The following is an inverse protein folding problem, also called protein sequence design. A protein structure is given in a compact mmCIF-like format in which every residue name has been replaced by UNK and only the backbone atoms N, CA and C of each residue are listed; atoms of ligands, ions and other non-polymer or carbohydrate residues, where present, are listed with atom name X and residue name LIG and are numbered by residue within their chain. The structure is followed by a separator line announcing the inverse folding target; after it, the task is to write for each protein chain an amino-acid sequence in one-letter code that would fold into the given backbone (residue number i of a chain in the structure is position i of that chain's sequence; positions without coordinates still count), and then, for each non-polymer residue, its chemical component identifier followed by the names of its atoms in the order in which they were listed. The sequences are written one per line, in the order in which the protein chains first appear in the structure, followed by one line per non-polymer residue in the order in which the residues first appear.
data_IF_466728888509
#
_entry.id   IF_466728888509
#
_cell.length_a   1.000
_cell.length_b   1.000
_cell.length_c   1.000
_cell.angle_alpha   90.00
_cell.angle_beta   90.00
_cell.angle_gamma   90.00
#
_symmetry.space_group_name_H-M   'P 1'
#
loop_
_entity.id
_entity.type
_entity.pdbx_description
1 polymer ?
#
# COMPACT_ATOMS: atom_id res chain seq x y z
N UNK A 1 -20.06 10.29 -2.11
CA UNK A 1 -20.22 9.06 -2.67
C UNK A 1 -20.42 9.19 -3.95
N UNK A 2 -19.82 8.62 -5.42
CA UNK A 2 -20.45 8.34 -6.60
C UNK A 2 -20.62 6.94 -6.61
N UNK A 3 -21.37 5.72 -5.94
CA UNK A 3 -21.61 4.60 -6.30
C UNK A 3 -21.28 4.19 -7.67
N UNK A 4 -20.46 3.33 -7.55
CA UNK A 4 -20.50 2.38 -9.05
C UNK A 4 -21.60 2.37 -9.86
N UNK A 5 -21.70 2.59 -11.14
CA UNK A 5 -22.90 2.47 -11.96
C UNK A 5 -23.53 1.21 -12.05
N UNK A 6 -22.49 0.18 -11.06
CA UNK A 6 -22.68 -1.49 -11.65
C UNK A 6 -23.34 -1.90 -10.32
N UNK A 7 -23.52 -0.99 -9.56
CA UNK A 7 -24.62 -0.99 -8.15
C UNK A 7 -25.45 -0.15 -8.13
N UNK A 8 -25.89 0.96 -9.52
CA UNK A 8 -27.43 1.04 -9.34
C UNK A 8 -28.50 0.67 -10.56
N UNK A 9 -29.79 -0.06 -9.31
CA UNK A 9 -30.67 -0.99 -10.17
C UNK A 9 -31.31 0.02 -11.47
N UNK A 10 -31.37 1.25 -11.10
CA UNK A 10 -31.53 2.01 -12.45
C UNK A 10 -30.86 2.19 -13.47
N UNK A 11 -29.62 2.27 -13.35
CA UNK A 11 -28.32 2.49 -13.94
C UNK A 11 -28.50 0.91 -15.20
N UNK A 12 -28.66 -0.01 -14.45
CA UNK A 12 -28.87 -1.49 -14.97
C UNK A 12 -29.78 -1.66 -15.65
N UNK A 13 -31.09 -1.09 -15.75
CA UNK A 13 -32.46 -1.24 -15.87
C UNK A 13 -32.52 -1.00 -17.66
N UNK A 14 -31.78 0.61 -17.21
CA UNK A 14 -31.79 2.07 -18.44
C UNK A 14 -30.69 1.53 -19.42
N UNK A 15 -30.00 0.81 -19.52
CA UNK A 15 -28.61 0.87 -20.07
C UNK A 15 -28.46 -0.53 -20.28
N UNK A 16 -29.10 -1.45 -19.96
CA UNK A 16 -28.70 -2.87 -20.20
C UNK A 16 -29.76 -3.68 -20.02
N UNK A 17 -30.63 -3.47 -20.01
CA UNK A 17 -32.43 -4.41 -19.64
C UNK A 17 -32.26 -4.80 -18.29
N UNK A 18 -31.63 -4.97 -17.70
CA UNK A 18 -31.52 -5.51 -16.28
C UNK A 18 -32.54 -5.30 -15.08
N UNK A 19 -33.34 -6.29 -14.51
CA UNK A 19 -33.59 -5.97 -13.44
C UNK A 19 -33.28 -6.64 -12.32
N UNK A 20 -32.20 -5.84 -11.96
CA UNK A 20 -31.58 -6.76 -10.20
C UNK A 20 -32.56 -6.92 -9.61
N UNK A 21 -32.56 -7.80 -8.21
CA UNK A 21 -33.38 -7.44 -7.34
C UNK A 21 -32.41 -7.17 -5.90
N UNK A 22 -32.64 -6.11 -5.31
CA UNK A 22 -31.81 -5.47 -3.69
C UNK A 22 -32.55 -6.55 -2.87
N UNK A 23 -31.51 -6.61 -2.55
CA UNK A 23 -31.09 -7.43 -0.67
C UNK A 23 -29.87 -7.29 0.32
N UNK A 24 -30.76 -6.34 1.03
CA UNK A 24 -29.90 -5.66 2.25
C UNK A 24 -29.57 -6.14 3.18
N UNK A 25 -28.19 -7.05 3.76
CA UNK A 25 -27.86 -7.85 5.01
C UNK A 25 -28.06 -7.24 6.23
N UNK A 26 -29.34 -7.69 6.99
CA UNK A 26 -29.16 -6.39 8.38
C UNK A 26 -28.65 -6.99 9.91
N UNK A 27 -28.62 -8.53 9.73
CA UNK A 27 -27.89 -9.31 10.35
C UNK A 27 -26.42 -9.42 10.60
N UNK A 28 -25.99 -9.66 11.70
CA UNK A 28 -24.28 -8.99 12.15
C UNK A 28 -23.78 -10.58 12.82
N UNK A 29 -23.30 -11.54 12.01
CA UNK A 29 -23.00 -12.92 12.72
C UNK A 29 -21.58 -13.35 13.23
N UNK A 30 -20.96 -11.73 12.82
CA UNK A 30 -19.16 -12.02 13.46
C UNK A 30 -18.93 -12.06 14.66
N UNK A 31 -19.82 -10.44 15.48
CA UNK A 31 -19.51 -10.05 16.72
C UNK A 31 -21.02 -11.12 17.72
N UNK A 32 -20.61 -11.35 18.76
CA UNK A 32 -21.16 -11.52 20.05
C UNK A 32 -22.60 -10.64 20.45
N UNK A 33 -23.33 -11.15 20.57
CA UNK A 33 -24.50 -9.66 20.86
C UNK A 33 -23.96 -8.79 21.73
N UNK A 34 -23.36 -8.62 22.90
CA UNK A 34 -22.57 -8.04 24.02
C UNK A 34 -21.61 -7.70 23.92
N UNK A 35 -20.65 -7.50 22.60
CA UNK A 35 -19.25 -7.07 21.94
C UNK A 35 -19.81 -5.44 22.16
N UNK A 36 -18.72 -4.99 22.83
CA UNK A 36 -18.52 -3.64 22.87
C UNK A 36 -18.31 -2.85 21.41
N UNK A 37 -18.02 -3.58 20.57
CA UNK A 37 -17.31 -3.37 18.93
C UNK A 37 -18.83 -3.37 18.27
N UNK A 38 -19.52 -4.00 18.78
CA UNK A 38 -20.96 -4.62 18.02
C UNK A 38 -21.66 -2.95 18.71
N UNK A 39 -21.78 -2.64 19.77
CA UNK A 39 -22.55 -1.31 20.54
C UNK A 39 -21.82 -0.07 20.13
N UNK A 40 -20.76 0.33 19.42
CA UNK A 40 -19.92 0.98 18.72
C UNK A 40 -20.61 0.85 17.36
N UNK A 41 -20.38 -0.29 16.38
CA UNK A 41 -20.70 -0.44 14.99
C UNK A 41 -22.30 0.03 14.53
N UNK A 42 -23.22 -0.07 15.91
CA UNK A 42 -24.47 0.06 15.45
C UNK A 42 -24.80 1.25 16.14
N UNK A 43 -24.23 1.97 16.85
CA UNK A 43 -24.14 3.42 17.24
C UNK A 43 -24.12 4.27 16.62
N UNK A 44 -22.95 3.83 15.27
CA UNK A 44 -22.20 4.72 14.13
C UNK A 44 -22.75 4.81 12.97
N UNK A 45 -23.74 3.40 12.59
CA UNK A 45 -24.71 3.29 12.07
C UNK A 45 -26.21 3.84 11.63
N UNK A 46 -26.28 3.90 13.26
CA UNK A 46 -28.02 4.24 13.04
C UNK A 46 -27.61 5.90 13.14
N UNK A 47 -26.40 6.66 13.80
CA UNK A 47 -25.80 7.90 13.43
C UNK A 47 -26.12 8.18 12.25
N UNK A 48 -25.47 7.54 11.41
CA UNK A 48 -25.24 7.54 9.46
C UNK A 48 -26.51 7.90 9.09
N UNK A 49 -27.20 6.65 9.69
CA UNK A 49 -28.63 6.49 9.01
C UNK A 49 -29.59 7.58 9.09
N UNK A 50 -29.59 8.42 10.44
CA UNK A 50 -30.18 9.41 11.10
C UNK A 50 -29.27 10.81 10.68
N UNK A 51 -28.78 10.57 10.09
CA UNK A 51 -27.50 11.99 9.82
C UNK A 51 -27.29 12.84 11.18
N UNK A 52 -27.46 12.29 12.05
CA UNK A 52 -26.32 12.81 13.48
C UNK A 52 -25.27 12.04 13.34
N UNK A 53 -23.86 13.41 13.48
CA UNK A 53 -22.86 12.91 13.33
C UNK A 53 -22.69 13.19 14.45
N UNK A 54 -22.87 12.81 15.74
CA UNK A 54 -22.04 12.56 17.07
C UNK A 54 -20.96 11.36 17.15
N UNK A 55 -19.95 11.51 17.96
CA UNK A 55 -19.03 10.67 17.77
C UNK A 55 -19.83 9.60 19.10
N UNK A 56 -20.08 8.62 19.14
CA UNK A 56 -20.47 7.79 19.72
C UNK A 56 -20.08 7.55 20.96
N UNK A 57 -20.41 7.74 22.22
CA UNK A 57 -19.80 7.00 23.68
C UNK A 57 -19.22 5.66 23.45
N UNK A 58 -18.04 5.18 24.62
CA UNK A 58 -17.51 3.98 24.49
C UNK A 58 -18.93 3.45 25.59
N UNK A 59 -19.37 2.26 25.70
CA UNK A 59 -20.21 2.25 26.26
C UNK A 59 -19.03 1.63 27.77
N UNK A 60 -19.80 1.86 29.25
CA UNK A 60 -18.87 1.80 29.93
C UNK A 60 -18.86 0.14 30.57
N UNK A 61 -17.82 -0.64 30.92
CA UNK A 61 -17.57 -2.02 31.49
C UNK A 61 -17.94 -2.72 30.24
N UNK A 62 -17.41 -2.49 28.84
CA UNK A 62 -17.33 -3.88 27.78
C UNK A 62 -15.92 -4.17 27.63
N UNK A 63 -15.50 -5.55 27.76
CA UNK A 63 -14.10 -5.90 28.08
C UNK A 63 -13.07 -5.79 26.75
N UNK A 64 -13.94 -5.84 25.49
CA UNK A 64 -12.84 -5.99 23.96
C UNK A 64 -12.99 -4.42 23.47
N UNK A 65 -13.22 -3.74 24.47
CA UNK A 65 -13.60 -2.21 23.78
C UNK A 65 -12.11 -1.36 24.77
N UNK A 66 -10.95 -1.01 24.41
CA UNK A 66 -10.70 0.12 25.80
C UNK A 66 -10.03 1.56 24.45
N UNK A 67 -10.19 2.57 25.50
CA UNK A 67 -9.84 4.01 24.40
C UNK A 67 -8.41 4.12 25.21
N UNK A 68 -7.47 4.26 24.13
CA UNK A 68 -5.73 4.45 24.30
C UNK A 68 -5.44 5.73 23.71
N UNK A 69 -4.58 5.87 24.47
CA UNK A 69 -3.60 7.70 24.01
C UNK A 69 -3.06 6.77 22.18
N UNK A 70 -3.30 8.17 21.42
CA UNK A 70 -3.00 7.62 19.79
C UNK A 70 -1.10 7.67 19.94
N UNK A 71 -0.66 8.17 21.10
CA UNK A 71 0.72 8.02 20.77
C UNK A 71 1.31 6.59 21.71
N UNK A 72 0.59 5.88 22.19
CA UNK A 72 0.43 4.42 22.17
C UNK A 72 0.54 3.57 21.95
N UNK A 73 -0.50 3.88 20.66
CA UNK A 73 -0.34 2.35 19.56
C UNK A 73 0.01 1.60 19.05
N UNK A 74 1.06 2.44 18.85
CA UNK A 74 2.52 1.30 18.22
C UNK A 74 3.31 0.31 19.40
N UNK A 75 3.38 0.86 20.52
CA UNK A 75 4.15 0.25 21.53
C UNK A 75 2.76 -1.16 22.26
N UNK A 76 1.50 -0.65 22.08
CA UNK A 76 0.35 -1.48 22.82
C UNK A 76 -0.07 -2.60 21.97
N UNK A 77 0.14 -2.03 20.72
CA UNK A 77 0.23 -3.14 19.03
C UNK A 77 1.66 -4.63 19.32
N UNK A 78 2.07 -3.89 19.54
CA UNK A 78 3.79 -3.98 19.51
C UNK A 78 3.84 -5.57 20.75
N UNK A 79 3.31 -5.09 22.02
CA UNK A 79 3.25 -5.98 23.52
C UNK A 79 2.15 -6.58 23.19
N UNK A 80 0.90 -6.53 22.46
CA UNK A 80 -0.51 -7.28 22.24
C UNK A 80 0.50 -8.53 20.76
N UNK A 81 0.76 -8.13 20.21
CA UNK A 81 1.93 -8.73 19.50
C UNK A 81 2.26 -9.72 19.95
N UNK A 82 3.17 -9.68 21.20
CA UNK A 82 4.34 -10.57 22.27
C UNK A 82 5.71 -10.35 21.23
N UNK A 83 5.75 -9.19 21.07
CA UNK A 83 7.10 -8.75 20.36
C UNK A 83 7.66 -8.74 19.62
N UNK A 84 6.81 -9.84 18.80
CA UNK A 84 7.02 -10.00 17.24
C UNK A 84 5.77 -9.73 15.79
N UNK A 85 6.03 -9.98 15.37
CA UNK A 85 5.33 -10.12 13.47
C UNK A 85 4.56 -11.21 13.57
N UNK A 86 2.68 -10.14 13.68
CA UNK A 86 2.29 -11.68 14.10
C UNK A 86 0.94 -11.19 13.13
N UNK A 87 -0.07 -11.82 12.51
CA UNK A 87 -1.66 -11.41 12.37
C UNK A 87 -2.70 -11.26 12.70
N UNK A 88 -2.21 -11.29 14.58
CA UNK A 88 -2.86 -11.79 15.36
C UNK A 88 -3.71 -9.62 15.93
N UNK A 89 -2.97 -8.68 15.78
CA UNK A 89 -3.04 -7.28 15.57
C UNK A 89 -2.85 -6.93 14.47
N UNK A 90 -3.71 -5.39 14.19
CA UNK A 90 -3.35 -4.71 13.08
C UNK A 90 -4.06 -3.05 13.89
N UNK A 91 -2.98 -2.37 13.06
CA UNK A 91 -3.52 -0.69 13.43
C UNK A 91 -4.20 -0.29 11.83
N UNK A 92 -5.22 0.17 12.31
CA UNK A 92 -5.91 0.98 11.31
C UNK A 92 -5.95 2.54 11.58
N UNK A 93 -5.66 3.34 10.60
CA UNK A 93 -5.27 4.77 10.32
C UNK A 93 -5.86 5.23 9.20
N UNK A 94 -6.87 6.05 9.34
CA UNK A 94 -7.40 6.87 8.45
C UNK A 94 -6.78 7.75 7.15
N UNK A 95 -5.02 7.87 7.12
CA UNK A 95 -4.58 8.39 6.25
C UNK A 95 -3.36 7.49 5.96
N UNK A 96 -2.88 7.55 4.61
CA UNK A 96 -1.46 6.69 4.64
C UNK A 96 -0.41 7.24 5.14
N UNK A 97 -0.63 9.16 5.22
CA UNK A 97 0.16 9.17 6.21
C UNK A 97 0.70 8.65 7.68
N UNK A 98 -0.59 8.94 8.54
CA UNK A 98 -0.38 8.02 9.79
C UNK A 98 -0.21 6.70 9.74
N UNK A 99 -0.75 6.25 8.70
CA UNK A 99 -0.11 4.90 8.63
C UNK A 99 1.33 4.25 8.26
N UNK A 100 1.57 5.47 7.95
CA UNK A 100 3.71 5.24 7.31
C UNK A 100 4.06 5.68 8.89
N UNK A 101 3.88 6.98 9.67
CA UNK A 101 3.72 7.32 10.88
C UNK A 101 3.67 6.05 11.97
N UNK A 102 2.50 5.39 12.04
CA UNK A 102 2.91 3.80 12.84
C UNK A 102 3.54 2.84 12.57
N UNK A 103 3.56 2.49 11.13
CA UNK A 103 4.55 1.67 10.85
C UNK A 103 6.18 1.75 10.77
N UNK A 104 6.65 3.02 10.98
CA UNK A 104 7.89 3.83 11.60
C UNK A 104 8.20 3.46 12.89
N UNK A 105 7.10 3.88 13.72
CA UNK A 105 7.16 3.69 14.99
C UNK A 105 7.22 2.35 15.55
N UNK A 106 6.57 1.52 14.91
CA UNK A 106 6.87 -0.23 14.89
C UNK A 106 7.85 -0.75 14.27
N UNK A 107 8.32 -0.05 13.26
CA UNK A 107 9.45 -0.78 13.03
C UNK A 107 10.91 -0.41 13.96
N UNK A 108 10.95 0.66 14.82
CA UNK A 108 11.86 1.47 15.58
C UNK A 108 11.58 0.35 16.67
N UNK A 109 10.72 -0.14 17.23
CA UNK A 109 10.60 -0.93 18.60
C UNK A 109 11.38 -2.47 17.87
N UNK A 110 10.75 -2.78 16.76
CA UNK A 110 11.22 -4.33 16.51
C UNK A 110 12.96 -4.21 15.93
N UNK A 111 13.66 -3.23 15.61
CA UNK A 111 14.62 -3.28 14.44
C UNK A 111 15.57 -1.51 16.20
N UNK A 112 15.69 -1.59 17.15
CA UNK A 112 16.01 -0.31 17.46
C UNK A 112 17.69 0.24 17.23
N UNK A 113 17.72 1.11 16.15
CA UNK A 113 18.73 1.69 15.92
C UNK A 113 18.93 1.15 14.44
N UNK A 114 18.42 0.69 13.91
CA UNK A 114 18.86 -0.08 12.24
C UNK A 114 17.76 1.09 11.39
N UNK A 115 17.95 1.94 10.80
CA UNK A 115 17.86 2.96 9.89
C UNK A 115 17.47 2.12 8.81
N UNK A 116 18.43 1.52 8.44
CA UNK A 116 18.10 0.26 6.83
C UNK A 116 17.53 -0.89 6.76
N UNK A 117 16.82 -1.16 5.31
CA UNK A 117 16.09 -2.42 5.25
C UNK A 117 17.07 -3.28 6.09
N UNK A 118 16.49 -4.43 6.89
CA UNK A 118 16.99 -5.60 7.01
C UNK A 118 16.27 -6.97 6.82
N UNK A 119 17.07 -7.88 6.98
CA UNK A 119 16.44 -8.84 6.73
C UNK A 119 15.44 -9.14 8.07
N UNK A 120 13.95 -9.47 7.30
CA UNK A 120 12.85 -9.82 8.63
C UNK A 120 11.99 -8.35 8.73
N UNK A 121 12.00 -7.28 7.88
CA UNK A 121 11.98 -5.78 7.62
C UNK A 121 10.29 -7.00 7.12
N UNK A 122 8.98 -6.57 7.26
CA UNK A 122 7.77 -6.36 6.52
C UNK A 122 7.74 -5.28 5.22
N UNK A 123 6.80 -5.21 4.30
CA UNK A 123 6.53 -5.00 3.14
C UNK A 123 5.51 -4.64 2.52
N UNK A 124 4.77 -4.08 1.83
CA UNK A 124 3.72 -4.20 1.79
C UNK A 124 3.82 -3.25 0.20
N UNK A 125 3.23 -4.15 -0.82
CA UNK A 125 3.61 -3.57 -2.07
C UNK A 125 2.49 -2.70 -2.28
N UNK A 126 3.07 -1.82 -3.39
CA UNK A 126 1.82 -0.52 -3.60
C UNK A 126 1.59 -0.42 -5.06
N UNK A 127 2.08 -1.30 -5.76
CA UNK A 127 1.22 -1.44 -7.59
C UNK A 127 1.55 -2.36 -8.07
N UNK A 128 0.62 -3.11 -8.51
CA UNK A 128 0.44 -3.78 -9.16
C UNK A 128 1.45 -4.50 -9.85
N UNK A 129 2.09 -5.86 -10.14
CA UNK A 129 3.24 -6.27 -10.73
C UNK A 129 3.01 -7.71 -10.97
N UNK A 130 3.82 -8.26 -12.18
CA UNK A 130 3.94 -9.76 -12.75
C UNK A 130 5.35 -9.79 -12.33
N UNK A 131 5.33 -10.92 -11.74
CA UNK A 131 7.02 -11.62 -11.03
C UNK A 131 7.01 -13.13 -10.92
N UNK A 132 8.01 -13.73 -11.99
CA UNK A 132 7.82 -14.75 -11.83
C UNK A 132 6.89 -15.65 -11.65
N UNK A 133 6.03 -15.39 -13.47
CA UNK A 133 5.03 -15.93 -13.55
C UNK A 133 3.71 -15.65 -12.80
N UNK A 134 4.01 -15.05 -11.61
CA UNK A 134 2.68 -14.97 -10.31
C UNK A 134 2.40 -13.26 -10.40
N UNK A 135 0.84 -13.11 -10.53
CA UNK A 135 0.74 -11.39 -10.35
C UNK A 135 0.58 -11.19 -8.82
N UNK A 136 1.00 -10.43 -7.95
CA UNK A 136 1.92 -9.76 -7.15
C UNK A 136 0.28 -8.60 -6.96
N UNK A 137 -0.25 -8.39 -5.99
CA UNK A 137 -1.38 -7.48 -5.99
C UNK A 137 -0.78 -6.38 -5.19
N UNK A 138 -1.41 -4.58 -5.30
CA UNK A 138 -1.49 -3.60 -4.66
C UNK A 138 -1.87 -4.33 -3.11
N UNK A 139 -1.07 -3.85 -2.11
CA UNK A 139 -2.01 -4.79 -0.67
C UNK A 139 -1.34 -6.04 -0.53
N UNK A 140 -0.01 -6.90 -1.18
CA UNK A 140 -0.14 -7.86 -0.46
C UNK A 140 1.34 -7.22 -0.03
N UNK A 141 1.47 -8.39 1.22
CA UNK A 141 2.39 -8.40 2.33
C UNK A 141 3.86 -9.59 1.53
N UNK A 142 4.92 -8.89 1.90
CA UNK A 142 6.12 -9.54 1.74
C UNK A 142 6.84 -9.48 2.94
N UNK A 143 8.21 -10.11 2.76
CA UNK A 143 9.26 -10.43 4.21
C UNK A 143 10.33 -10.36 3.67
N UNK A 144 11.14 -9.44 3.74
CA UNK A 144 12.62 -9.42 3.95
C UNK A 144 13.64 -10.46 4.20
N UNK A 145 14.00 -11.25 3.32
CA UNK A 145 14.73 -12.33 3.55
C UNK A 145 16.10 -12.31 3.72
N UNK A 146 16.40 -11.42 2.71
CA UNK A 146 18.10 -11.21 2.76
C UNK A 146 17.73 -9.69 2.00
N UNK A 147 19.12 -9.04 1.70
CA UNK A 147 19.48 -7.63 1.63
C UNK A 147 21.03 -7.88 0.85
N UNK A 148 20.93 -7.36 -0.39
CA UNK A 148 22.00 -6.96 -0.96
C UNK A 148 22.54 -5.88 -1.64
N UNK A 149 23.43 -5.57 -2.65
CA UNK A 149 23.54 -4.12 -2.68
C UNK A 149 22.89 -2.86 -3.25
N UNK A 150 23.43 -1.44 -2.81
CA UNK A 150 22.46 -0.71 -2.76
C UNK A 150 22.64 0.32 -4.19
N UNK A 151 21.79 0.66 -5.57
CA UNK A 151 22.62 1.28 -6.13
C UNK A 151 21.47 2.65 -6.43
N UNK A 152 22.20 3.79 -6.33
CA UNK A 152 21.76 4.80 -6.84
C UNK A 152 21.75 5.51 -8.03
N UNK A 153 20.67 6.07 -8.50
CA UNK A 153 21.21 6.47 -10.03
C UNK A 153 20.14 7.90 -10.16
N UNK A 154 21.03 8.94 -10.56
CA UNK A 154 20.77 10.67 -10.69
C UNK A 154 20.00 10.43 -12.09
N UNK A 155 18.97 11.37 -12.17
CA UNK A 155 18.48 11.57 -13.50
C UNK A 155 17.70 12.60 -13.49
N UNK A 156 17.89 13.20 -14.68
CA UNK A 156 17.39 14.56 -14.94
C UNK A 156 16.51 14.66 -16.20
N UNK A 157 14.86 14.83 -16.14
CA UNK A 157 14.39 15.00 -17.34
C UNK A 157 13.00 16.09 -17.36
N UNK A 158 12.56 16.50 -17.95
CA UNK A 158 12.01 17.37 -18.63
C UNK A 158 9.99 17.21 -18.19
N UNK A 159 9.47 18.52 -17.27
CA UNK A 159 8.12 17.78 -16.83
C UNK A 159 7.18 18.83 -17.42
N UNK A 160 6.08 19.41 -18.18
CA UNK A 160 5.14 20.01 -18.07
C UNK A 160 4.72 20.75 -16.50
N UNK A 161 4.74 22.43 -16.97
CA UNK A 161 4.62 23.30 -15.66
C UNK A 161 3.51 23.34 -15.39
N UNK A 162 2.06 22.92 -16.14
CA UNK A 162 0.88 22.68 -16.14
C UNK A 162 0.22 21.80 -17.40
N UNK A 163 -0.80 21.52 -16.83
CA UNK A 163 -1.56 20.31 -18.45
C UNK A 163 -1.64 21.11 -19.27
N UNK A 164 -2.10 22.39 -19.68
CA UNK A 164 -2.47 23.41 -20.09
C UNK A 164 -1.33 24.24 -20.60
N UNK A 165 -0.49 24.23 -20.27
CA UNK A 165 1.01 25.12 -19.94
C UNK A 165 1.89 24.55 -21.24
N UNK A 166 2.44 25.54 -22.13
CA UNK A 166 3.63 25.25 -22.87
C UNK A 166 4.83 25.16 -21.99
N UNK A 167 4.92 25.09 -21.04
CA UNK A 167 6.49 25.39 -19.67
C UNK A 167 6.75 23.50 -19.24
N UNK A 168 8.12 23.97 -19.64
CA UNK A 168 8.67 22.99 -19.22
C UNK A 168 10.02 23.20 -17.91
N UNK A 169 9.56 22.60 -17.16
CA UNK A 169 10.76 22.42 -16.15
C UNK A 169 11.70 21.48 -16.23
N UNK A 170 12.77 21.65 -15.70
CA UNK A 170 13.94 20.40 -16.01
C UNK A 170 13.75 19.91 -14.07
N UNK A 171 13.38 18.44 -13.65
CA UNK A 171 13.50 17.95 -12.65
C UNK A 171 14.81 16.68 -12.44
N UNK A 172 15.69 16.79 -11.61
CA UNK A 172 16.63 16.28 -10.96
C UNK A 172 16.20 15.23 -9.72
N UNK A 173 16.21 13.82 -10.03
CA UNK A 173 15.93 13.09 -9.02
C UNK A 173 16.79 12.19 -9.08
N UNK A 174 17.11 11.36 -7.86
CA UNK A 174 18.17 10.10 -7.18
C UNK A 174 16.96 9.14 -7.24
N UNK A 175 17.23 7.97 -7.86
CA UNK A 175 16.70 6.87 -8.23
C UNK A 175 17.29 5.98 -7.12
N UNK A 176 16.89 5.38 -5.69
CA UNK A 176 17.59 4.69 -4.88
C UNK A 176 17.01 3.16 -5.14
N UNK A 177 17.87 2.11 -5.24
CA UNK A 177 17.25 0.97 -5.16
C UNK A 177 18.42 -0.24 -4.25
N UNK A 178 17.49 -1.27 -3.87
CA UNK A 178 18.31 -2.35 -3.30
C UNK A 178 18.32 -3.64 -4.25
N UNK A 179 19.01 -4.32 -4.04
CA UNK A 179 18.96 -5.91 -3.81
C UNK A 179 18.27 -6.53 -3.36
N UNK A 180 17.33 -7.39 -3.08
CA UNK A 180 17.04 -8.52 -2.09
C UNK A 180 16.01 -9.42 -2.60
N UNK A 181 16.32 -10.56 -1.74
CA UNK A 181 15.40 -11.72 -1.57
C UNK A 181 14.10 -11.53 -0.61
N UNK A 182 13.15 -11.66 -1.15
CA UNK A 182 11.55 -11.54 -0.63
C UNK A 182 10.55 -12.96 -0.15
N UNK A 183 10.24 -13.01 0.98
CA UNK A 183 8.97 -14.12 0.64
C UNK A 183 7.84 -13.61 0.39
N UNK A 184 7.05 -13.88 -0.75
CA UNK A 184 5.63 -13.75 -1.07
C UNK A 184 4.91 -14.35 -0.70
N UNK A 185 3.36 -14.43 -0.52
CA UNK A 185 2.27 -15.48 -0.87
C UNK A 185 1.71 -15.61 -1.75
N UNK A 186 1.56 -16.59 -2.76
CA UNK A 186 1.21 -16.73 -4.13
C UNK A 186 -0.64 -16.51 -4.01
N UNK A 187 -1.34 -16.58 -5.25
CA UNK A 187 -2.53 -16.78 -4.90
C UNK A 187 -3.40 -18.26 -4.35
N UNK A 188 -2.81 -19.19 -4.25
CA UNK A 188 -2.63 -20.34 -4.54
C UNK A 188 -2.20 -20.62 -2.87
N UNK A 189 -1.66 -19.38 -1.98
CA UNK A 189 -2.01 -19.38 -0.53
C UNK A 189 -0.42 -20.10 -0.24
N UNK A 190 0.08 -20.69 -1.27
CA UNK A 190 2.09 -20.63 -0.87
C UNK A 190 2.71 -20.44 -0.81
N UNK A 191 3.97 -20.22 -0.01
CA UNK A 191 4.79 -19.10 0.12
C UNK A 191 5.81 -19.21 -1.18
N UNK A 192 6.01 -18.21 -1.83
CA UNK A 192 7.43 -18.14 -2.59
C UNK A 192 8.50 -17.31 -2.25
N UNK A 193 9.77 -17.38 -2.86
CA UNK A 193 10.68 -16.61 -2.74
C UNK A 193 11.19 -15.85 -3.67
N UNK A 194 11.46 -14.81 -3.73
CA UNK A 194 12.05 -14.08 -5.27
C UNK A 194 13.01 -12.99 -5.47
N UNK A 195 13.97 -13.05 -5.64
CA UNK A 195 15.39 -11.73 -5.98
C UNK A 195 14.93 -11.41 -6.74
N UNK A 196 14.90 -9.96 -6.47
CA UNK A 196 14.50 -8.65 -7.15
C UNK A 196 15.03 -7.37 -6.93
N UNK A 197 14.93 -6.30 -7.07
CA UNK A 197 15.36 -4.85 -7.02
C UNK A 197 14.08 -4.43 -6.61
N UNK A 198 13.86 -3.49 -5.37
CA UNK A 198 13.01 -2.36 -4.89
C UNK A 198 13.58 -1.25 -4.87
N UNK A 199 12.42 -0.09 -5.08
CA UNK A 199 12.97 1.62 -5.29
C UNK A 199 12.39 1.80 -4.38
N UNK A 200 13.95 2.21 -3.36
CA UNK A 200 13.97 2.56 -2.10
C UNK A 200 12.81 3.94 -1.34
N UNK A 201 13.09 4.82 -2.62
CA UNK A 201 12.11 6.03 -2.76
C UNK A 201 10.86 5.93 -2.09
N UNK A 202 10.24 4.91 -2.36
CA UNK A 202 8.56 4.73 -1.30
C UNK A 202 8.95 4.30 -0.53
N UNK A 203 10.15 3.69 0.08
CA UNK A 203 10.05 2.65 1.51
C UNK A 203 9.33 3.67 2.49
N UNK A 204 10.23 5.05 2.81
CA UNK A 204 9.84 6.02 4.08
C UNK A 204 9.84 7.75 3.77
N UNK A 205 8.99 7.66 2.40
CA UNK A 205 9.41 8.81 2.34
C UNK A 205 8.48 10.36 2.98
N UNK A 206 8.92 11.54 3.47
CA UNK A 206 8.76 12.43 4.47
C UNK A 206 7.52 12.52 3.85
N UNK A 207 7.52 12.89 2.54
CA UNK A 207 6.03 13.15 1.84
C UNK A 207 5.76 12.05 1.00
N UNK A 208 4.95 11.91 0.94
CA UNK A 208 4.62 10.73 -0.54
C UNK A 208 4.98 11.29 -2.03
N UNK A 209 6.13 10.51 -2.09
CA UNK A 209 6.31 10.85 -3.86
C UNK A 209 5.26 10.50 -4.61
N UNK A 210 5.26 11.67 -5.41
CA UNK A 210 4.46 11.70 -6.69
C UNK A 210 5.03 10.12 -7.54
N UNK A 211 3.67 9.30 -7.50
CA UNK A 211 3.97 8.02 -8.74
C UNK A 211 3.81 8.84 -10.06
N UNK A 212 3.52 9.73 -10.43
CA UNK A 212 3.79 9.60 -11.65
C UNK A 212 5.07 10.04 -12.20
N UNK A 213 5.77 10.99 -11.42
CA UNK A 213 7.25 11.68 -11.36
C UNK A 213 8.32 10.02 -11.34
N UNK A 214 8.02 9.71 -9.75
CA UNK A 214 9.01 8.08 -10.00
C UNK A 214 9.24 7.43 -11.52
N UNK A 215 7.39 7.27 -11.63
CA UNK A 215 7.39 6.60 -13.11
C UNK A 215 8.60 7.20 -14.06
N UNK A 216 8.15 7.85 -14.21
CA UNK A 216 8.69 8.72 -15.07
C UNK A 216 11.00 9.15 -14.96
N UNK A 217 10.73 9.09 -14.05
CA UNK A 217 12.34 9.18 -13.87
C UNK A 217 12.77 7.56 -14.39
N UNK A 218 11.96 6.61 -13.75
CA UNK A 218 12.34 5.21 -14.07
C UNK A 218 12.37 5.38 -15.76
N UNK A 219 11.77 6.03 -16.62
CA UNK A 219 11.83 5.70 -17.71
C UNK A 219 12.83 6.73 -18.86
N UNK A 220 13.19 7.17 -17.86
CA UNK A 220 14.09 8.17 -18.51
C UNK A 220 15.19 7.85 -17.95
N UNK A 221 15.93 6.92 -16.79
CA UNK A 221 17.00 6.60 -16.18
C UNK A 221 16.83 5.31 -17.45
N UNK A 222 16.08 4.10 -17.89
CA UNK A 222 15.96 3.36 -19.12
C UNK A 222 16.64 3.97 -20.26
N UNK A 223 16.10 5.25 -20.53
CA UNK A 223 15.98 5.34 -21.90
C UNK A 223 17.54 6.42 -21.75
N UNK A 224 18.30 6.96 -20.99
CA UNK A 224 19.59 6.95 -20.78
C UNK A 224 20.49 6.11 -20.91
N UNK A 225 20.07 4.85 -20.25
CA UNK A 225 20.99 3.36 -20.63
C UNK A 225 20.75 2.75 -21.81
N UNK A 226 19.73 3.25 -22.48
CA UNK A 226 19.41 2.37 -23.73
C UNK A 226 19.13 3.56 -24.75
N UNK A 227 19.92 4.72 -25.31
CA UNK A 227 20.26 5.17 -26.08
C UNK A 227 19.62 4.94 -27.44
N UNK A 228 20.12 3.68 -27.60
CA UNK A 228 19.90 3.31 -29.30
C UNK A 228 18.54 2.74 -29.33
N UNK A 229 17.74 2.42 -28.53
CA UNK A 229 16.38 1.67 -28.91
C UNK A 229 15.70 2.65 -28.92
N UNK A 230 14.76 2.67 -29.81
CA UNK A 230 13.37 3.15 -30.28
C UNK A 230 12.43 2.83 -29.37
N UNK A 231 11.85 3.60 -28.89
CA UNK A 231 10.37 3.30 -28.24
C UNK A 231 9.55 2.62 -29.59
N UNK A 232 8.67 1.87 -28.64
CA UNK A 232 7.69 0.98 -29.71
C UNK A 232 8.11 -0.04 -30.56
N UNK A 233 9.94 -0.33 -30.57
CA UNK A 233 9.99 -1.56 -31.11
C UNK A 233 10.17 -2.93 -30.35
N UNK A 234 10.26 -3.79 -30.73
CA UNK A 234 10.41 -4.97 -30.28
C UNK A 234 11.33 -5.09 -28.84
N UNK A 235 12.81 -4.87 -29.80
CA UNK A 235 14.07 -4.54 -28.85
C UNK A 235 13.79 -3.62 -27.95
N UNK A 236 13.18 -2.58 -27.97
CA UNK A 236 12.83 -1.79 -26.84
C UNK A 236 12.22 -2.31 -25.77
N UNK A 237 11.14 -2.93 -26.17
CA UNK A 237 9.95 -4.20 -25.43
C UNK A 237 10.73 -5.45 -24.38
N UNK A 238 11.67 -5.98 -24.96
CA UNK A 238 12.03 -6.67 -24.79
C UNK A 238 13.07 -6.38 -23.40
N UNK A 239 14.05 -4.95 -23.81
CA UNK A 239 14.87 -4.57 -23.13
C UNK A 239 13.92 -4.10 -21.65
N UNK A 240 12.98 -3.22 -22.33
CA UNK A 240 12.18 -2.45 -20.66
C UNK A 240 11.50 -3.82 -19.59
N UNK A 241 11.26 -5.54 -20.26
CA UNK A 241 10.94 -6.40 -20.25
C UNK A 241 12.03 -7.14 -19.16
N UNK A 242 12.88 -6.80 -19.55
CA UNK A 242 14.15 -7.69 -18.60
C UNK A 242 15.14 -6.83 -17.46
N UNK A 243 14.56 -5.46 -17.64
CA UNK A 243 15.32 -4.13 -16.91
C UNK A 243 14.77 -4.33 -15.36
N UNK A 244 15.98 -4.51 -14.23
CA UNK A 244 15.80 -4.98 -13.34
C UNK A 244 15.47 -3.25 -12.20
N UNK A 245 15.73 -2.20 -12.90
CA UNK A 245 15.65 -1.42 -12.63
C UNK A 245 14.17 -0.28 -12.67
N UNK A 246 13.30 -0.73 -13.90
CA UNK A 246 11.97 -0.48 -14.53
C UNK A 246 11.18 -1.40 -14.07
N UNK A 247 11.32 -2.58 -13.71
CA UNK A 247 10.66 -3.36 -12.68
C UNK A 247 10.90 -3.83 -11.49
N UNK A 248 11.29 -2.98 -10.71
CA UNK A 248 12.11 -2.76 -9.46
C UNK A 248 10.93 -2.86 -8.27
N UNK A 249 10.43 -3.92 -7.75
CA UNK A 249 9.00 -3.73 -6.65
C UNK A 249 8.77 -2.31 -5.86
N UNK A 250 7.93 -2.32 -6.46
CA UNK A 250 7.39 -0.81 -5.38
C UNK A 250 6.70 -1.19 -4.64
N UNK A 251 7.33 -0.79 -3.24
CA UNK A 251 7.17 -1.09 -1.86
C UNK A 251 7.29 -0.11 -0.43
N UNK A 252 6.27 -0.80 0.22
CA UNK A 252 6.69 0.29 1.57
C UNK A 252 6.52 -0.62 2.79
N UNK A 253 7.21 0.22 4.18
CA UNK A 253 6.89 -0.84 5.31
C UNK A 253 5.35 -1.07 5.66
N UNK A 254 5.34 -2.18 6.00
CA UNK A 254 3.38 -3.01 6.25
C UNK A 254 3.63 -3.65 7.60
N UNK A 255 3.46 -2.96 8.90
CA UNK A 255 3.61 -3.42 9.92
C UNK A 255 2.17 -3.74 10.16
#
# INVERSE_FOLDING_TARGET
MTVSPALSPVHLEQEFGLKPSEHTLTDIVRQKQDSGILALATALRTGLKNKTYALPRLPADVPDVERIDARDMARLCWEVMGRRITRDAVMIAQTNVRAQQLNRAFRRLQFPGVEELAAGDKLMVILNTHMHGEFICNGDFCQVLRTGARTRRSVSFRVKTSPAGKGRRLVNLDLEFQSVTLRLRGNTGECFEVSCMILLNQLEPDDLPDMTLLLRALMADFKNRFPRLRRGTKDWQDALAEDPFVNALHVRYGY
#
